data_IF_367838994112
#
_entry.id   IF_367838994112
#
_cell.length_a   1.000
_cell.length_b   1.000
_cell.length_c   1.000
_cell.angle_alpha   90.00
_cell.angle_beta   90.00
_cell.angle_gamma   90.00
#
_symmetry.space_group_name_H-M   'P 1'
#
loop_
_entity.id
_entity.type
_entity.pdbx_description
1 polymer ?
#
# COMPACT_ATOMS: atom_id res chain seq x y z
N UNK A 1 19.18 -1.88 -8.67
CA UNK A 1 18.05 -1.94 -7.74
C UNK A 1 17.39 -0.91 -7.46
N UNK A 2 15.82 -0.60 -7.57
CA UNK A 2 15.19 0.44 -6.98
C UNK A 2 13.94 0.06 -6.66
N UNK A 3 13.25 1.08 -5.82
CA UNK A 3 12.32 0.81 -5.93
C UNK A 3 10.66 2.44 -6.28
N UNK A 4 9.63 1.67 -6.28
CA UNK A 4 8.96 2.87 -6.39
C UNK A 4 7.45 3.18 -5.69
N UNK A 5 6.87 4.02 -5.57
CA UNK A 5 5.57 4.32 -5.13
C UNK A 5 4.67 3.69 -5.84
N UNK A 6 4.24 2.54 -5.31
CA UNK A 6 3.14 1.83 -6.13
C UNK A 6 1.71 2.19 -6.01
N UNK A 7 1.47 2.03 -4.27
CA UNK A 7 0.18 2.72 -4.06
C UNK A 7 0.62 3.53 -2.54
N UNK A 8 -0.80 4.59 -2.69
CA UNK A 8 -0.76 4.94 -1.29
C UNK A 8 -2.25 3.98 -0.85
N UNK A 9 -1.93 4.11 0.39
CA UNK A 9 -3.18 3.01 1.07
C UNK A 9 -3.90 3.82 2.63
N UNK A 10 -5.19 4.09 1.91
CA UNK A 10 -6.11 4.73 2.94
C UNK A 10 -6.77 3.89 3.31
N UNK A 11 -6.83 4.16 5.00
CA UNK A 11 -7.99 3.28 5.91
C UNK A 11 -8.92 4.22 5.82
N UNK A 12 -10.21 3.45 5.66
CA UNK A 12 -11.24 4.23 6.21
C UNK A 12 -12.46 3.60 6.66
N UNK A 13 -13.02 4.07 7.31
CA UNK A 13 -14.50 3.53 7.87
C UNK A 13 -15.99 3.41 7.41
N UNK A 14 -15.66 4.53 6.30
CA UNK A 14 -17.00 4.92 5.30
C UNK A 14 -16.59 4.36 3.90
N UNK A 15 -15.95 3.36 3.74
CA UNK A 15 -15.25 2.51 2.36
C UNK A 15 -16.05 2.85 1.55
N UNK A 16 -17.21 2.60 1.18
CA UNK A 16 -17.86 2.73 -0.20
C UNK A 16 -18.09 4.17 -0.78
N UNK A 17 -18.41 5.08 0.27
CA UNK A 17 -18.38 6.26 -0.03
C UNK A 17 -17.11 7.08 -0.52
N UNK A 18 -16.10 6.73 0.52
CA UNK A 18 -14.37 7.61 0.20
C UNK A 18 -14.48 6.92 -1.46
N UNK A 19 -14.13 5.64 -1.51
CA UNK A 19 -13.60 4.89 -2.70
C UNK A 19 -14.69 5.44 -4.12
N UNK A 20 -16.24 6.08 -4.01
CA UNK A 20 -16.86 6.63 -4.79
C UNK A 20 -15.89 8.07 -4.96
N UNK A 21 -16.46 8.78 -3.53
CA UNK A 21 -15.41 10.34 -3.88
C UNK A 21 -14.53 10.25 -5.01
N UNK A 22 -13.33 9.09 -4.33
CA UNK A 22 -12.26 10.02 -5.06
C UNK A 22 -12.01 8.98 -6.36
N UNK A 23 -12.79 7.83 -6.58
CA UNK A 23 -13.09 7.64 -7.94
C UNK A 23 -13.50 9.01 -9.09
N UNK A 24 -14.74 9.60 -8.46
CA UNK A 24 -15.13 10.81 -9.21
C UNK A 24 -14.42 12.05 -9.30
N UNK A 25 -13.85 12.11 -8.08
CA UNK A 25 -12.77 13.50 -7.71
C UNK A 25 -11.84 13.13 -8.97
N UNK A 26 -10.84 12.17 -9.11
CA UNK A 26 -9.52 12.08 -10.09
C UNK A 26 -10.15 11.11 -11.31
N UNK A 27 -11.36 10.76 -11.44
CA UNK A 27 -11.62 9.84 -12.68
C UNK A 27 -10.73 8.50 -12.95
N UNK A 28 -10.19 7.78 -11.61
CA UNK A 28 -9.92 6.77 -11.30
C UNK A 28 -10.95 5.13 -11.52
N UNK A 29 -10.43 4.51 -12.00
CA UNK A 29 -10.36 3.32 -12.08
C UNK A 29 -9.84 1.83 -10.93
N UNK A 30 -11.15 1.41 -10.60
CA UNK A 30 -10.35 -0.22 -9.75
C UNK A 30 -9.84 -0.85 -11.27
N UNK A 31 -9.03 -1.22 -10.54
CA UNK A 31 -7.93 -2.36 -11.40
C UNK A 31 -8.80 -3.46 -11.18
N UNK A 32 -9.24 -4.12 -10.09
CA UNK A 32 -10.38 -4.92 -10.18
C UNK A 32 -11.32 -4.52 -9.09
N UNK A 33 -12.74 -5.34 -9.08
CA UNK A 33 -13.91 -4.49 -8.82
C UNK A 33 -13.13 -5.15 -6.84
N UNK A 34 -13.90 -4.24 -5.96
CA UNK A 34 -13.35 -4.26 -4.64
C UNK A 34 -13.76 -5.89 -4.02
N UNK A 35 -13.16 -6.00 -3.08
CA UNK A 35 -13.48 -7.45 -2.62
C UNK A 35 -12.83 -7.60 -1.09
N UNK A 36 -13.79 -7.80 -0.25
CA UNK A 36 -13.40 -7.52 1.14
C UNK A 36 -12.93 -6.33 1.68
N UNK A 37 -13.25 -5.21 1.74
CA UNK A 37 -12.82 -3.87 1.96
C UNK A 37 -11.65 -3.73 1.47
N UNK A 38 -11.40 -3.97 0.40
CA UNK A 38 -10.47 -4.07 -0.07
C UNK A 38 -10.36 -3.44 -1.97
N UNK A 39 -10.04 -2.25 -2.65
CA UNK A 39 -10.22 -2.06 -3.83
C UNK A 39 -8.67 -1.13 -3.95
N UNK A 40 -8.24 -1.51 -5.30
CA UNK A 40 -7.25 -0.37 -5.94
C UNK A 40 -7.64 0.00 -6.79
N UNK A 41 -7.72 2.06 -6.17
CA UNK A 41 -8.16 2.57 -7.64
C UNK A 41 -6.62 3.09 -8.76
N UNK A 42 -6.56 3.11 -10.12
CA UNK A 42 -6.06 3.61 -10.87
C UNK A 42 -6.06 4.25 -12.04
N UNK A 43 -5.26 5.49 -12.07
CA UNK A 43 -5.51 6.25 -12.90
C UNK A 43 -5.40 5.55 -14.85
N UNK A 44 -6.33 5.19 -15.11
CA UNK A 44 -6.38 4.77 -16.58
C UNK A 44 -5.62 5.46 -17.48
N UNK A 45 -5.03 6.56 -17.28
CA UNK A 45 -4.26 6.64 -18.12
C UNK A 45 -2.73 6.60 -18.03
N UNK A 46 -2.46 5.61 -16.61
CA UNK A 46 -0.91 5.47 -16.18
C UNK A 46 -0.34 5.96 -15.52
N UNK A 47 -0.60 7.70 -15.41
CA UNK A 47 0.22 8.96 -14.98
C UNK A 47 0.23 9.41 -13.43
N UNK A 48 -0.81 9.04 -12.86
CA UNK A 48 -0.88 9.32 -11.17
C UNK A 48 -0.71 7.76 -10.89
N UNK A 49 -0.48 7.73 -9.38
CA UNK A 49 0.10 6.28 -8.55
C UNK A 49 -1.60 5.77 -8.48
N UNK A 50 -1.35 4.40 -7.90
CA UNK A 50 -2.43 3.96 -7.28
C UNK A 50 -3.25 4.37 -6.29
N UNK A 51 -4.43 4.48 -6.20
CA UNK A 51 -4.83 4.77 -4.01
C UNK A 51 -5.38 3.52 -4.07
N UNK A 52 -5.20 2.98 -2.88
CA UNK A 52 -5.40 1.79 -2.15
C UNK A 52 -6.55 2.05 -1.30
N UNK A 53 -7.61 1.82 -0.90
CA UNK A 53 -8.57 1.68 0.71
C UNK A 53 -9.12 0.30 0.94
N UNK A 54 -8.35 0.72 2.28
CA UNK A 54 -8.65 -1.11 3.43
C UNK A 54 -9.86 0.01 4.28
N UNK A 55 -10.92 -0.83 4.13
CA UNK A 55 -11.84 -0.94 4.98
C UNK A 55 -11.62 -1.13 6.65
N UNK A 56 -11.86 0.00 7.61
CA UNK A 56 -11.46 -0.31 8.94
C UNK A 56 -12.08 0.76 9.78
N UNK A 57 -12.54 -0.33 10.90
CA UNK A 57 -13.00 0.69 11.78
C UNK A 57 -11.90 1.58 12.67
N UNK A 58 -12.29 2.88 12.53
CA UNK A 58 -10.55 3.84 12.57
C UNK A 58 -10.90 4.30 13.83
N UNK A 59 -11.86 3.82 14.89
CA UNK A 59 -11.73 4.60 16.06
C UNK A 59 -10.98 3.79 16.90
N UNK A 60 -10.92 2.52 15.98
CA UNK A 60 -9.74 1.71 16.93
C UNK A 60 -8.19 1.76 16.86
N UNK A 61 -8.07 2.65 15.20
CA UNK A 61 -6.88 2.32 14.69
C UNK A 61 -6.00 3.52 14.68
N UNK A 62 -5.29 3.32 15.72
CA UNK A 62 -4.30 5.09 16.03
C UNK A 62 -2.94 4.93 15.27
N UNK A 63 -2.37 3.76 14.55
CA UNK A 63 -1.76 3.74 13.61
C UNK A 63 -2.05 3.93 12.34
N UNK A 64 -1.17 4.58 11.59
CA UNK A 64 -1.63 4.66 10.62
C UNK A 64 -2.35 4.43 9.45
N UNK A 65 -3.23 5.99 9.11
CA UNK A 65 -4.19 6.16 8.57
C UNK A 65 -3.59 5.92 7.16
N UNK A 66 -2.53 6.32 6.55
CA UNK A 66 -2.22 6.05 5.21
C UNK A 66 -1.18 5.14 5.32
N UNK A 67 -0.51 4.87 4.35
CA UNK A 67 1.04 3.92 4.50
C UNK A 67 1.17 3.88 2.95
N UNK A 68 2.28 3.44 2.77
CA UNK A 68 2.79 3.48 1.01
C UNK A 68 2.94 1.72 0.83
N UNK A 69 3.32 1.83 0.26
CA UNK A 69 3.15 0.69 -0.62
C UNK A 69 4.35 0.83 -1.85
N UNK A 70 5.24 0.37 -1.44
CA UNK A 70 6.65 -0.07 -2.37
C UNK A 70 6.61 -1.09 -3.31
N UNK A 71 6.72 -0.81 -4.44
CA UNK A 71 6.63 -1.47 -5.70
C UNK A 71 8.06 -2.17 -5.57
N UNK A 72 8.48 -3.65 -5.85
CA UNK A 72 9.69 -3.88 -6.13
C UNK A 72 9.98 -5.01 -6.95
N UNK A 73 11.05 -5.34 -8.05
CA UNK A 73 10.67 -6.51 -8.47
C UNK A 73 12.28 -7.57 -7.94
N UNK A 74 12.67 -7.08 -6.67
CA UNK A 74 13.30 -7.89 -6.01
C UNK A 74 13.08 -7.03 -4.45
N UNK A 75 12.21 -7.46 -3.74
CA UNK A 75 11.64 -7.32 -2.70
C UNK A 75 12.88 -7.79 -1.43
N UNK A 76 13.59 -8.53 -1.60
CA UNK A 76 13.97 -8.76 -0.30
C UNK A 76 15.69 -8.15 -0.66
N UNK A 77 16.21 -7.99 -1.85
CA UNK A 77 16.52 -6.78 -1.82
C UNK A 77 16.97 -5.65 -1.75
N UNK A 78 15.79 -4.94 -1.83
CA UNK A 78 15.13 -3.94 -1.62
C UNK A 78 15.10 -3.48 0.17
N UNK A 79 14.39 -4.79 0.53
CA UNK A 79 14.51 -4.85 1.79
C UNK A 79 15.83 -4.22 2.37
N UNK A 80 16.72 -5.29 2.31
CA UNK A 80 17.99 -5.30 2.87
C UNK A 80 18.87 -3.72 2.49
N UNK A 81 18.49 -3.00 1.36
CA UNK A 81 19.04 -1.68 1.52
C UNK A 81 18.46 -1.06 2.10
N UNK A 82 17.24 -0.87 2.47
CA UNK A 82 16.53 -0.18 3.18
C UNK A 82 16.17 -0.08 4.53
N UNK A 83 16.78 -1.33 5.02
CA UNK A 83 16.86 -1.04 5.99
C UNK A 83 18.40 -0.88 6.75
N UNK A 84 19.46 -0.78 5.63
CA UNK A 84 20.98 -0.02 5.67
C UNK A 84 20.85 0.73 6.00
N UNK A 85 19.67 1.88 5.48
CA UNK A 85 19.40 3.03 5.70
C UNK A 85 18.86 3.61 6.46
N UNK A 86 18.15 2.71 7.37
CA UNK A 86 17.72 3.09 8.70
C UNK A 86 16.02 2.38 9.03
N UNK A 87 16.03 1.76 7.55
CA UNK A 87 14.10 1.24 8.16
C UNK A 87 14.15 0.20 9.39
N UNK A 88 13.27 -0.49 10.23
CA UNK A 88 13.45 -1.69 10.80
C UNK A 88 12.36 -2.28 9.93
N UNK A 89 12.53 -4.08 9.99
CA UNK A 89 11.59 -4.97 10.44
C UNK A 89 10.28 -4.42 11.18
N UNK A 90 9.38 -5.08 10.79
CA UNK A 90 7.90 -4.99 11.70
C UNK A 90 7.59 -6.10 12.40
N UNK A 91 7.29 -6.20 13.26
CA UNK A 91 6.70 -7.42 13.64
C UNK A 91 5.18 -7.67 13.23
N UNK A 92 5.49 -8.62 12.03
CA UNK A 92 4.23 -8.46 11.82
C UNK A 92 3.89 -10.13 10.95
N UNK A 93 2.67 -10.38 11.48
CA UNK A 93 1.95 -12.26 11.05
C UNK A 93 1.39 -12.09 9.49
N UNK A 94 2.32 -12.72 8.94
CA UNK A 94 2.30 -13.13 7.82
C UNK A 94 1.34 -14.25 7.28
N UNK A 95 0.91 -14.17 6.34
CA UNK A 95 0.00 -15.61 5.26
C UNK A 95 0.89 -16.25 4.97
N UNK A 96 0.66 -17.47 4.50
CA UNK A 96 1.81 -17.73 3.47
C UNK A 96 1.43 -17.74 2.20
N UNK A 97 2.66 -17.32 1.15
CA UNK A 97 2.79 -16.91 0.36
C UNK A 97 2.28 -15.46 0.18
N UNK A 98 2.51 -15.19 1.28
CA UNK A 98 2.56 -13.28 1.60
C UNK A 98 3.70 -12.59 0.61
N UNK A 99 3.39 -11.64 -0.37
CA UNK A 99 4.40 -11.01 -1.44
C UNK A 99 4.71 -9.64 -1.12
N UNK A 100 4.81 -9.84 0.22
CA UNK A 100 4.93 -7.98 1.29
C UNK A 100 6.09 -8.44 2.21
N UNK A 101 6.57 -7.10 2.62
CA UNK A 101 7.45 -7.51 3.85
C UNK A 101 6.67 -5.76 4.33
N UNK A 102 6.78 -6.00 5.60
CA UNK A 102 6.47 -4.65 6.65
C UNK A 102 7.38 -3.82 7.27
N UNK A 103 7.93 -3.01 6.75
CA UNK A 103 8.85 -2.46 7.33
C UNK A 103 8.20 -1.05 7.95
N UNK A 104 9.15 -0.49 9.10
CA UNK A 104 9.20 1.08 9.64
C UNK A 104 9.99 2.01 9.40
N UNK A 105 9.75 2.82 9.07
CA UNK A 105 10.96 3.82 8.59
C UNK A 105 11.59 4.59 10.00
N UNK A 106 12.51 4.88 10.33
CA UNK A 106 12.85 5.78 11.27
C UNK A 106 12.01 6.89 12.25
N UNK A 107 11.32 7.21 11.46
CA UNK A 107 10.19 7.75 12.18
C UNK A 107 9.28 6.74 12.78
N UNK A 108 9.27 5.94 12.47
CA UNK A 108 7.80 5.28 12.79
C UNK A 108 6.64 4.61 12.38
N UNK A 109 6.67 5.13 11.04
CA UNK A 109 6.02 5.27 9.96
C UNK A 109 5.72 3.65 9.39
N UNK A 110 4.61 2.89 9.69
CA UNK A 110 5.17 1.82 8.74
C UNK A 110 4.48 1.89 7.09
N UNK A 111 5.09 0.96 6.33
CA UNK A 111 5.32 1.05 5.04
C UNK A 111 5.63 -0.35 4.29
N UNK A 112 4.71 -0.83 3.54
CA UNK A 112 5.36 -2.29 2.88
C UNK A 112 6.11 -1.75 1.93
N UNK A 113 6.97 -3.09 1.25
CA UNK A 113 7.74 -3.32 0.10
C UNK A 113 6.61 -4.52 -0.50
N UNK A 114 6.65 -4.73 -1.70
CA UNK A 114 5.48 -5.82 -2.64
C UNK A 114 6.02 -6.09 -3.65
N UNK A 115 6.33 -7.65 -3.50
CA UNK A 115 7.12 -8.20 -4.86
C UNK A 115 6.31 -8.18 -5.77
N UNK A 116 6.30 -7.10 -7.36
CA UNK A 116 5.86 -7.39 -8.35
C UNK A 116 6.60 -8.39 -9.12
N UNK A 117 5.94 -9.34 -10.11
CA UNK A 117 6.57 -9.87 -11.02
C UNK A 117 7.79 -9.27 -11.76
N UNK A 118 8.51 -9.75 -11.90
CA UNK A 118 10.17 -9.17 -12.63
C UNK A 118 9.26 -9.39 -14.49
N UNK A 119 9.45 -8.47 -15.46
CA UNK A 119 9.76 -8.24 -16.45
C UNK A 119 10.81 -9.18 -16.99
#
# INVERSE_FOLDING_TARGET
>A
MSVRIGSIVMHCSEFERTVAFWQDALHYVPREPARNGWVVLQDPEGKGPNLSFQARDTRRERRSWLHLDLYADDKDGEVERLVKLGARRYLWRYRPRSDFVVLEDPGGTLFCVVQVSPR
#
